data_IF_703236430536
#
_entry.id   IF_703236430536
#
_cell.length_a   1.000
_cell.length_b   1.000
_cell.length_c   1.000
_cell.angle_alpha   90.00
_cell.angle_beta   90.00
_cell.angle_gamma   90.00
#
_symmetry.space_group_name_H-M   'P 1'
#
loop_
_entity.id
_entity.type
_entity.pdbx_description
1 polymer ?
#
# COMPACT_ATOMS: atom_id res chain seq x y z
N UNK A 1 2.22 6.28 -9.07
CA UNK A 1 2.06 4.64 -9.19
C UNK A 1 3.29 4.01 -8.98
N UNK A 2 3.40 3.44 -8.13
CA UNK A 2 4.28 2.62 -8.15
C UNK A 2 4.40 0.60 -7.98
N UNK A 3 4.86 0.38 -8.95
CA UNK A 3 5.04 -1.41 -8.66
C UNK A 3 5.72 -1.68 -7.48
N UNK A 4 5.35 -1.83 -6.19
CA UNK A 4 6.04 -2.20 -5.16
C UNK A 4 6.32 -4.06 -5.19
N UNK A 5 5.64 -4.57 -5.54
CA UNK A 5 5.75 -6.19 -5.31
C UNK A 5 5.70 -6.63 -6.58
N UNK A 6 7.02 -7.53 -7.20
CA UNK A 6 6.86 -7.92 -8.48
C UNK A 6 6.66 -9.34 -8.66
N UNK A 7 6.25 -10.51 -9.54
CA UNK A 7 6.39 -11.46 -9.58
C UNK A 7 7.63 -12.00 -9.26
N UNK A 8 8.77 -12.36 -9.35
CA UNK A 8 10.39 -12.64 -8.65
C UNK A 8 9.98 -11.99 -7.44
N UNK A 9 9.18 -11.26 -6.61
CA UNK A 9 9.73 -11.14 -5.13
C UNK A 9 10.78 -9.82 -4.95
N UNK A 10 10.94 -9.18 -5.86
CA UNK A 10 11.23 -7.72 -5.68
C UNK A 10 10.53 -6.56 -5.32
N UNK A 11 11.12 -5.89 -4.10
CA UNK A 11 10.24 -5.55 -3.43
C UNK A 11 10.76 -3.74 -2.97
N UNK A 12 10.20 -2.58 -3.00
CA UNK A 12 11.13 -1.54 -2.22
C UNK A 12 11.05 -1.17 -0.95
N UNK A 13 11.82 -0.45 -0.35
CA UNK A 13 11.97 -0.15 0.58
C UNK A 13 10.30 1.14 0.73
N UNK A 14 9.31 1.05 1.44
CA UNK A 14 8.47 2.20 1.03
C UNK A 14 8.27 3.36 2.12
N UNK A 15 8.85 2.48 2.95
CA UNK A 15 9.13 3.55 4.12
C UNK A 15 9.83 4.87 3.73
N UNK A 16 11.43 4.01 2.89
CA UNK A 16 11.98 5.11 1.84
C UNK A 16 11.46 5.51 0.76
N UNK A 17 10.64 4.84 0.10
CA UNK A 17 10.26 5.69 -0.54
C UNK A 17 9.10 7.02 -0.15
N UNK A 18 8.50 6.69 0.85
CA UNK A 18 7.76 7.83 1.55
C UNK A 18 8.40 8.97 1.93
N UNK A 19 9.75 8.49 2.79
CA UNK A 19 10.55 9.77 3.29
C UNK A 19 11.39 10.45 1.99
N UNK A 20 11.58 10.18 0.65
CA UNK A 20 12.16 10.48 -0.36
C UNK A 20 10.79 11.38 -1.27
N UNK A 21 9.63 10.76 -1.61
CA UNK A 21 8.92 11.59 -2.01
C UNK A 21 7.44 12.65 -1.09
N UNK A 22 7.27 11.87 -0.01
CA UNK A 22 6.36 12.32 0.60
C UNK A 22 6.30 13.99 0.46
N UNK A 23 7.68 14.74 0.67
CA UNK A 23 7.35 15.92 0.56
C UNK A 23 6.48 16.46 -1.03
N UNK A 24 6.80 16.35 -1.60
CA UNK A 24 6.59 16.46 -3.04
C UNK A 24 5.33 15.73 -3.84
N UNK A 25 4.65 15.26 -2.97
CA UNK A 25 3.62 14.15 -3.40
C UNK A 25 2.28 13.83 -3.01
N UNK A 26 1.47 14.77 -2.90
CA UNK A 26 0.23 14.73 -2.10
C UNK A 26 -0.54 13.40 -1.80
N UNK A 27 -0.55 12.34 -3.13
CA UNK A 27 -0.78 10.77 -2.95
C UNK A 27 -0.36 9.69 -3.83
N UNK A 28 0.40 8.90 -3.30
CA UNK A 28 1.09 8.18 -4.12
C UNK A 28 0.32 6.38 -4.00
N UNK A 29 0.28 5.91 -5.20
CA UNK A 29 -0.61 4.22 -5.27
C UNK A 29 0.94 3.31 -5.16
N UNK A 30 0.70 2.30 -4.75
CA UNK A 30 1.57 1.02 -4.49
C UNK A 30 0.83 -0.12 -5.18
N UNK A 31 1.34 -0.96 -6.31
CA UNK A 31 0.88 -2.08 -6.82
C UNK A 31 1.85 -2.75 -5.83
N UNK A 32 0.79 -4.10 -5.18
CA UNK A 32 1.13 -4.90 -4.32
C UNK A 32 0.51 -5.98 -4.87
N UNK A 33 0.23 -6.22 -5.98
CA UNK A 33 -0.61 -6.81 -6.35
C UNK A 33 -0.05 -8.93 -5.93
N UNK A 34 1.22 -8.75 -5.89
CA UNK A 34 2.01 -10.11 -5.11
C UNK A 34 2.31 -9.47 -3.61
N UNK A 35 2.47 -10.86 -2.88
CA UNK A 35 2.93 -10.60 -1.82
C UNK A 35 2.71 -9.09 -0.43
N UNK A 36 1.50 -8.82 -1.00
CA UNK A 36 1.14 -8.11 -0.23
C UNK A 36 0.91 -7.59 1.80
N UNK A 37 0.75 -9.61 1.74
CA UNK A 37 0.00 -10.15 2.99
C UNK A 37 1.43 -10.06 3.35
N UNK A 38 2.84 -10.08 3.07
CA UNK A 38 3.93 -10.01 3.66
C UNK A 38 4.33 -8.80 4.90
N UNK A 39 3.50 -7.91 4.55
CA UNK A 39 2.90 -7.00 5.90
C UNK A 39 3.00 -7.40 7.16
N UNK A 40 2.50 -8.41 7.22
CA UNK A 40 2.36 -8.57 8.72
C UNK A 40 3.42 -9.35 9.04
N UNK A 41 4.42 -10.00 8.47
CA UNK A 41 6.03 -10.56 8.89
C UNK A 41 6.60 -9.19 9.35
N UNK A 42 7.71 -9.50 10.59
CA UNK A 42 8.26 -8.50 11.55
C UNK A 42 9.57 -7.49 10.16
N UNK A 43 10.07 -8.98 9.35
CA UNK A 43 11.23 -8.89 8.35
C UNK A 43 10.75 -8.13 7.58
N UNK A 44 9.31 -7.70 6.77
CA UNK A 44 8.99 -6.96 5.98
C UNK A 44 8.25 -6.09 6.16
N UNK A 45 7.73 -5.79 7.36
CA UNK A 45 6.79 -4.62 7.38
C UNK A 45 7.25 -2.91 6.85
N UNK A 46 8.25 -2.58 7.00
CA UNK A 46 8.76 -1.27 6.12
C UNK A 46 9.00 -1.41 4.67
N UNK A 47 8.57 -2.34 3.89
CA UNK A 47 8.17 -2.62 2.11
C UNK A 47 7.07 -2.83 2.09
N UNK A 48 6.29 -2.85 2.82
CA UNK A 48 4.64 -2.65 2.28
C UNK A 48 4.24 -1.19 2.52
N UNK A 49 3.02 -0.60 1.84
CA UNK A 49 2.75 0.53 1.76
C UNK A 49 1.75 1.08 2.90
N UNK A 50 0.49 -0.53 3.95
CA UNK A 50 0.42 -0.06 5.16
C UNK A 50 1.20 -0.25 6.38
N UNK A 51 2.85 0.03 6.02
CA UNK A 51 3.40 -0.37 7.11
C UNK A 51 2.96 0.73 8.19
N UNK A 52 3.14 0.38 9.54
CA UNK A 52 3.39 1.48 10.89
C UNK A 52 1.83 1.56 11.56
N UNK A 53 2.34 2.53 12.22
CA UNK A 53 0.76 2.48 12.99
C UNK A 53 0.17 4.03 12.14
N UNK A 54 -1.15 4.06 11.75
CA UNK A 54 -1.77 4.92 10.90
C UNK A 54 -1.52 6.26 12.08
N UNK A 55 -1.92 6.10 13.42
CA UNK A 55 -2.03 7.71 13.90
C UNK A 55 -1.25 8.47 14.26
N UNK A 56 -1.48 9.51 13.40
CA UNK A 56 -0.24 10.47 13.34
C UNK A 56 0.35 10.42 12.28
N UNK A 57 -0.05 9.77 10.94
CA UNK A 57 0.34 9.75 10.15
C UNK A 57 0.36 11.42 9.54
N UNK A 58 1.34 11.79 8.64
CA UNK A 58 1.37 12.90 8.06
C UNK A 58 1.89 13.11 6.49
N UNK A 59 1.81 11.93 6.25
CA UNK A 59 2.45 11.60 4.98
C UNK A 59 1.81 12.01 3.83
N UNK A 60 1.88 11.69 2.54
CA UNK A 60 0.89 11.34 1.39
C UNK A 60 -0.07 10.47 1.39
N UNK A 61 -1.52 10.97 0.90
CA UNK A 61 -2.11 9.14 1.13
C UNK A 61 -2.09 8.58 0.37
N UNK A 62 -2.05 7.34 1.04
CA UNK A 62 -1.33 6.44 0.28
C UNK A 62 -2.40 5.02 0.06
N UNK A 63 -2.31 5.02 -1.45
CA UNK A 63 -2.85 3.98 -2.09
C UNK A 63 -2.43 1.92 -2.14
N UNK A 64 -3.07 1.24 -1.52
CA UNK A 64 -2.43 -0.03 -2.04
C UNK A 64 -3.42 -0.75 -2.61
N UNK A 65 -3.01 -1.84 -3.50
CA UNK A 65 -3.97 -2.87 -4.38
C UNK A 65 -2.95 -4.16 -4.57
N UNK A 66 -4.07 -4.92 -3.38
CA UNK A 66 -3.70 -5.93 -3.04
C UNK A 66 -4.64 -6.79 -3.99
N UNK A 67 -3.67 -8.19 -4.83
CA UNK A 67 -4.90 -9.59 -5.29
C UNK A 67 -4.79 -10.96 -4.09
N UNK A 68 -5.97 -11.02 -3.61
CA UNK A 68 -6.47 -12.09 -2.91
C UNK A 68 -5.95 -13.70 -3.44
N UNK A 69 -6.64 -13.66 -4.25
CA UNK A 69 -6.67 -14.60 -5.56
C UNK A 69 -5.42 -15.64 -6.37
N UNK A 70 -4.13 -14.14 -6.03
CA UNK A 70 -2.82 -14.91 -6.49
C UNK A 70 -2.13 -16.03 -5.48
N UNK A 71 -2.11 -15.51 -4.20
CA UNK A 71 -1.21 -15.90 -3.05
C UNK A 71 -1.82 -16.46 -1.73
N UNK A 72 -3.12 -15.90 -1.61
CA UNK A 72 -4.22 -16.07 -0.41
C UNK A 72 -5.28 -17.23 -1.31
N UNK A 73 -5.76 -17.69 -0.72
CA UNK A 73 -7.49 -18.44 -0.35
C UNK A 73 -8.24 -17.62 -0.94
N UNK A 74 -9.23 -17.82 -2.12
CA UNK A 74 -9.89 -17.36 -2.49
C UNK A 74 -10.43 -18.03 -3.47
N UNK A 75 -11.71 -18.05 -3.20
CA UNK A 75 -12.33 -18.95 -4.51
C UNK A 75 -12.76 -18.27 -5.99
N UNK A 76 -12.60 -16.76 -5.74
CA UNK A 76 -12.83 -16.65 -7.24
C UNK A 76 -11.67 -15.12 -7.30
N UNK A 77 -11.89 -14.92 -8.41
CA UNK A 77 -10.25 -13.71 -8.38
C UNK A 77 -11.03 -12.28 -7.79
N UNK A 78 -10.26 -12.39 -6.73
CA UNK A 78 -10.39 -10.64 -5.62
C UNK A 78 -9.53 -9.55 -5.41
N UNK A 79 -9.61 -8.47 -5.38
CA UNK A 79 -8.66 -8.05 -4.78
C UNK A 79 -9.08 -6.44 -3.90
N UNK A 80 -8.32 -6.16 -3.19
CA UNK A 80 -9.12 -5.01 -1.98
C UNK A 80 -7.70 -3.34 -2.54
N UNK A 81 -8.39 -2.62 -2.14
CA UNK A 81 -8.15 -1.60 -2.28
C UNK A 81 -7.60 -0.81 -0.38
N UNK A 82 -6.26 -1.01 0.03
CA UNK A 82 -6.61 -0.38 1.32
C UNK A 82 -5.94 1.70 0.44
N UNK A 83 -6.19 1.98 2.13
CA UNK A 83 -6.00 3.28 1.96
C UNK A 83 -5.73 4.27 3.36
N UNK A 84 -4.54 4.91 3.45
CA UNK A 84 -4.25 5.26 4.84
C UNK A 84 -4.32 7.07 4.11
N UNK A 85 -5.82 7.73 4.92
CA UNK A 85 -4.81 9.11 4.66
C UNK A 85 -3.90 9.90 5.06
N UNK A 86 -3.82 10.94 4.54
CA UNK A 86 -2.06 12.15 4.93
C UNK A 86 -2.99 13.27 4.90
N UNK A 87 -1.91 13.95 4.65
CA UNK A 87 -2.57 15.65 4.45
C UNK A 87 -3.03 15.77 3.05
N UNK A 88 -3.63 15.21 2.79
CA UNK A 88 -5.04 15.28 1.27
C UNK A 88 -5.76 14.25 1.18
N UNK A 89 -6.63 13.72 2.40
CA UNK A 89 -7.50 12.79 2.94
C UNK A 89 -8.18 12.55 1.66
N UNK A 90 -9.12 11.37 1.22
CA UNK A 90 -10.11 11.27 0.35
C UNK A 90 -11.63 11.25 1.13
N UNK A 91 -12.23 11.63 0.18
CA UNK A 91 -13.92 11.60 0.20
C UNK A 91 -14.52 10.01 0.56
N UNK A 92 -14.48 9.56 1.68
CA UNK A 92 -14.34 7.22 1.56
C UNK A 92 -15.96 7.41 1.07
N UNK A 93 -17.08 8.13 1.48
CA UNK A 93 -18.20 8.11 1.04
C UNK A 93 -18.42 7.86 -0.69
N UNK A 94 -17.49 8.98 -1.07
CA UNK A 94 -17.60 9.42 -2.44
C UNK A 94 -16.57 8.11 -3.37
N UNK A 95 -15.92 7.29 -2.78
CA UNK A 95 -14.45 7.09 -3.50
C UNK A 95 -15.32 5.62 -3.22
N UNK A 96 -16.52 5.35 -2.60
CA UNK A 96 -17.51 4.36 -2.52
C UNK A 96 -18.44 3.90 -3.29
N UNK A 97 -18.56 4.95 -3.94
CA UNK A 97 -19.50 4.68 -4.84
C UNK A 97 -19.14 4.51 -6.20
#
# INVERSE_FOLDING_TARGET
>A
MITNSTYDGLTYNVRRVLELLGPTVSRIHFDEAWYGYARFNPLYRDRYAMYGDPAGYQGPTVFATTSTHKLLAAFSQASFIHVRDGKDPIDHARFNE
#
